data_IF_513239464169
#
_entry.id   IF_513239464169
#
_cell.length_a   1.000
_cell.length_b   1.000
_cell.length_c   1.000
_cell.angle_alpha   90.00
_cell.angle_beta   90.00
_cell.angle_gamma   90.00
#
_symmetry.space_group_name_H-M   'P 1'
#
loop_
_entity.id
_entity.type
_entity.pdbx_description
1 polymer ?
#
# COMPACT_ATOMS: atom_id res chain seq x y z
N UNK A 1 8.47 21.90 0.56
CA UNK A 1 8.58 20.17 -0.06
C UNK A 1 7.36 20.38 -0.79
N UNK A 2 7.78 19.73 -2.43
CA UNK A 2 7.12 19.96 -3.41
C UNK A 2 6.94 17.74 -3.67
N UNK A 3 5.77 17.69 -3.41
CA UNK A 3 5.54 16.53 -3.51
C UNK A 3 4.29 16.03 -5.15
N UNK A 4 5.13 14.80 -5.53
CA UNK A 4 4.83 13.84 -6.68
C UNK A 4 4.00 13.22 -6.23
N UNK A 5 2.65 13.22 -6.19
CA UNK A 5 1.77 11.68 -5.61
C UNK A 5 1.13 11.19 -7.68
N UNK A 6 2.13 9.81 -6.92
CA UNK A 6 1.87 8.72 -7.80
C UNK A 6 0.52 7.93 -7.70
N UNK A 7 -0.36 8.46 -8.02
CA UNK A 7 -1.69 7.27 -7.79
C UNK A 7 -1.29 6.09 -8.61
N UNK A 8 -1.31 4.62 -7.96
CA UNK A 8 -1.20 3.65 -9.05
C UNK A 8 -2.67 3.10 -9.54
N UNK A 9 -2.62 2.06 -10.88
CA UNK A 9 -3.31 1.98 -12.11
C UNK A 9 -4.45 1.37 -11.00
N UNK A 10 -4.33 0.24 -9.73
CA UNK A 10 -5.44 -0.26 -9.28
C UNK A 10 -6.20 0.93 -8.38
N UNK A 11 -5.43 1.81 -7.71
CA UNK A 11 -5.99 2.56 -7.13
C UNK A 11 -6.74 3.61 -7.94
N UNK A 12 -6.67 4.15 -9.28
CA UNK A 12 -7.03 4.79 -10.19
C UNK A 12 -8.27 4.59 -11.05
N UNK A 13 -7.91 3.13 -11.11
CA UNK A 13 -9.32 2.43 -11.89
C UNK A 13 -10.37 1.55 -10.55
N UNK A 14 -10.17 1.72 -9.81
CA UNK A 14 -11.06 0.81 -8.76
C UNK A 14 -11.25 1.26 -7.49
N UNK A 15 -10.42 2.19 -7.10
CA UNK A 15 -10.69 2.90 -5.74
C UNK A 15 -10.10 4.81 -5.78
N UNK A 16 -10.57 4.94 -6.71
CA UNK A 16 -10.20 6.60 -6.59
C UNK A 16 -9.69 7.56 -5.46
N UNK A 17 -10.77 6.96 -4.98
CA UNK A 17 -10.99 7.87 -3.25
C UNK A 17 -10.32 7.48 -2.27
N UNK A 18 -8.85 6.38 -3.01
CA UNK A 18 -7.51 6.31 -1.93
C UNK A 18 -6.78 7.28 -2.49
N UNK A 19 -6.71 7.56 -3.74
CA UNK A 19 -5.67 8.97 -3.91
C UNK A 19 -6.39 10.00 -3.71
N UNK A 20 -7.60 10.39 -3.92
CA UNK A 20 -8.01 11.75 -3.03
C UNK A 20 -8.06 11.54 -1.58
N UNK A 21 -8.30 10.78 -0.61
CA UNK A 21 -7.61 10.51 0.68
C UNK A 21 -6.06 10.91 0.92
N UNK A 22 -5.60 10.00 0.11
CA UNK A 22 -3.88 10.73 0.22
C UNK A 22 -3.90 11.83 -0.07
N UNK A 23 -4.33 12.70 -1.27
CA UNK A 23 -3.80 14.25 -1.64
C UNK A 23 -4.52 14.89 -0.29
N UNK A 24 -5.15 14.49 0.28
CA UNK A 24 -6.10 15.66 0.87
C UNK A 24 -5.28 15.36 2.57
N UNK A 25 -4.70 14.06 2.70
CA UNK A 25 -4.10 13.74 3.89
C UNK A 25 -3.20 14.53 4.34
N UNK A 26 -1.95 14.27 2.93
CA UNK A 26 -0.65 15.13 2.60
C UNK A 26 -1.15 16.70 2.67
N UNK A 27 -2.22 17.24 1.93
CA UNK A 27 -2.92 18.68 2.19
C UNK A 27 -3.02 19.32 3.56
N UNK A 28 -3.09 18.35 4.62
CA UNK A 28 -3.53 18.39 5.86
C UNK A 28 -2.01 19.55 6.69
N UNK A 29 -1.33 18.27 6.27
CA UNK A 29 0.02 18.78 6.66
C UNK A 29 0.81 19.59 6.09
N UNK A 30 -0.01 20.28 5.08
CA UNK A 30 0.68 21.64 4.71
C UNK A 30 1.49 21.45 3.92
N UNK A 31 1.36 20.37 3.25
CA UNK A 31 2.33 19.90 1.74
C UNK A 31 1.66 20.17 0.63
N UNK A 32 2.96 21.03 -0.61
CA UNK A 32 2.35 21.11 -1.26
C UNK A 32 2.38 20.07 -2.38
N UNK A 33 1.05 19.36 -3.08
CA UNK A 33 1.19 18.03 -3.56
C UNK A 33 0.77 18.58 -4.69
N UNK A 34 1.53 17.71 -6.27
CA UNK A 34 1.14 17.91 -7.41
C UNK A 34 0.73 16.56 -7.83
N UNK A 35 -0.25 16.33 -8.44
CA UNK A 35 -0.39 14.84 -9.45
C UNK A 35 -0.18 14.96 -10.94
N UNK A 36 1.08 14.61 -11.86
CA UNK A 36 1.12 14.53 -12.84
C UNK A 36 0.30 13.66 -13.53
N UNK A 37 -0.80 14.29 -14.78
CA UNK A 37 -1.86 13.49 -15.21
C UNK A 37 -1.37 12.35 -16.38
N UNK A 38 0.01 12.61 -16.43
CA UNK A 38 0.41 11.52 -17.74
C UNK A 38 0.93 10.48 -17.21
N UNK A 39 1.01 9.68 -15.90
CA UNK A 39 1.64 8.94 -15.01
C UNK A 39 0.54 7.75 -15.40
N UNK A 40 1.83 6.72 -15.30
CA UNK A 40 0.97 5.48 -15.79
C UNK A 40 1.25 4.34 -14.35
N UNK A 41 1.61 2.99 -15.19
CA UNK A 41 1.27 2.29 -13.92
C UNK A 41 2.85 2.52 -13.20
N UNK A 42 3.54 1.73 -12.17
CA UNK A 42 4.61 1.50 -11.88
C UNK A 42 5.43 -0.01 -12.50
N UNK A 43 5.08 -0.25 -13.18
CA UNK A 43 5.69 -1.96 -14.14
C UNK A 43 5.50 -2.79 -13.57
N UNK A 44 5.35 -3.35 -12.42
CA UNK A 44 5.02 -4.61 -11.45
C UNK A 44 4.74 -5.90 -12.70
N UNK A 45 2.99 -5.54 -13.02
CA UNK A 45 2.94 -6.79 -13.62
C UNK A 45 3.65 -7.24 -14.64
N UNK A 46 4.36 -6.35 -16.00
CA UNK A 46 5.38 -6.46 -16.43
C UNK A 46 6.41 -7.33 -16.23
N UNK A 47 6.88 -6.68 -15.34
CA UNK A 47 8.45 -7.14 -14.34
C UNK A 47 8.38 -8.47 -13.84
N UNK A 48 7.00 -9.56 -12.96
CA UNK A 48 6.64 -10.15 -12.39
C UNK A 48 6.46 -11.15 -13.74
N UNK A 49 6.36 -11.11 -14.79
CA UNK A 49 6.17 -12.18 -16.04
C UNK A 49 7.71 -12.42 -16.67
N UNK A 50 8.31 -11.34 -16.16
CA UNK A 50 9.82 -11.54 -17.12
C UNK A 50 9.92 -10.84 -17.91
N UNK A 51 8.85 -10.01 -18.60
CA UNK A 51 8.64 -9.00 -19.54
C UNK A 51 9.37 -7.54 -19.13
N UNK A 52 10.35 -7.58 -19.01
CA UNK A 52 11.01 -6.75 -18.23
C UNK A 52 11.59 -5.55 -19.37
N UNK A 53 12.00 -5.63 -20.51
CA UNK A 53 11.86 -5.09 -21.91
C UNK A 53 10.93 -3.87 -21.50
N UNK A 54 10.06 -4.70 -21.98
CA UNK A 54 8.49 -3.96 -22.34
C UNK A 54 8.09 -3.26 -20.90
N UNK A 55 9.07 -3.48 -19.88
CA UNK A 55 9.05 -2.12 -18.67
C UNK A 55 9.15 -1.06 -18.99
N UNK A 56 9.87 -0.97 -19.85
CA UNK A 56 10.97 0.12 -20.25
C UNK A 56 10.27 1.89 -20.19
N UNK A 57 9.55 1.67 -21.05
CA UNK A 57 8.53 2.68 -21.34
C UNK A 57 8.13 3.47 -20.15
N UNK A 58 7.25 2.20 -19.59
CA UNK A 58 6.77 2.68 -18.25
C UNK A 58 7.37 3.57 -17.08
N UNK A 59 8.91 2.69 -16.96
CA UNK A 59 9.96 3.09 -16.28
C UNK A 59 10.63 4.53 -16.68
N UNK A 60 10.75 4.43 -18.04
CA UNK A 60 11.51 5.97 -18.63
C UNK A 60 9.94 7.16 -18.29
N UNK A 61 8.76 6.56 -18.57
CA UNK A 61 7.71 7.72 -18.17
C UNK A 61 7.49 7.87 -16.31
N UNK A 62 7.78 6.94 -15.94
CA UNK A 62 7.57 7.26 -14.27
C UNK A 62 8.96 8.23 -14.14
N UNK A 63 10.23 8.57 -14.32
CA UNK A 63 11.07 9.21 -14.02
C UNK A 63 10.99 10.26 -14.73
N UNK A 64 10.58 10.30 -16.08
CA UNK A 64 10.63 11.85 -16.37
C UNK A 64 9.18 12.56 -15.83
N UNK A 65 8.16 11.76 -15.15
CA UNK A 65 7.02 12.68 -14.56
C UNK A 65 7.36 13.14 -13.02
N UNK A 66 8.40 12.18 -12.40
CA UNK A 66 8.65 12.38 -11.05
C UNK A 66 9.84 12.87 -10.87
N UNK A 67 10.78 13.49 -11.43
CA UNK A 67 12.47 13.71 -11.54
C UNK A 67 12.18 14.86 -10.46
N UNK A 68 11.74 15.90 -11.17
CA UNK A 68 11.36 17.46 -10.20
C UNK A 68 10.57 17.66 -9.04
N UNK A 69 10.50 16.72 -8.46
CA UNK A 69 9.84 17.18 -7.06
C UNK A 69 11.24 16.31 -6.19
N UNK A 70 10.66 16.87 -4.95
CA UNK A 70 11.36 16.78 -3.43
C UNK A 70 11.24 15.27 -3.23
N UNK A 71 9.95 14.44 -2.88
CA UNK A 71 9.54 13.36 -2.42
C UNK A 71 8.57 12.67 -3.58
N UNK A 72 7.99 11.54 -3.76
CA UNK A 72 7.27 10.76 -4.30
C UNK A 72 6.41 9.94 -3.33
N UNK A 73 5.20 10.27 -3.50
CA UNK A 73 4.58 9.23 -2.12
C UNK A 73 3.23 9.13 -3.36
N UNK A 74 2.98 7.45 -2.87
CA UNK A 74 2.00 6.44 -3.37
C UNK A 74 1.43 5.90 -2.41
N UNK A 75 0.29 5.85 -1.91
CA UNK A 75 -0.78 4.43 -1.22
C UNK A 75 -0.53 3.36 -2.10
N UNK A 76 0.57 2.56 -1.96
CA UNK A 76 0.79 1.35 -2.32
C UNK A 76 2.33 1.13 -2.59
N UNK A 77 2.36 -0.58 -1.26
CA UNK A 77 3.33 -0.95 -0.71
C UNK A 77 3.80 -1.40 -1.92
N UNK A 78 3.24 -2.33 -2.92
CA UNK A 78 3.83 -3.19 -3.55
C UNK A 78 4.24 -2.44 -4.65
N UNK A 79 3.59 -1.22 -5.52
CA UNK A 79 4.34 -0.07 -6.68
C UNK A 79 5.39 0.78 -6.08
N UNK A 80 5.48 0.84 -4.96
CA UNK A 80 7.03 1.61 -4.05
C UNK A 80 7.90 0.52 -4.28
N UNK A 81 7.40 -0.41 -3.58
CA UNK A 81 8.57 -1.44 -3.76
C UNK A 81 9.05 -1.93 -5.26
N UNK A 82 8.16 -1.96 -6.03
CA UNK A 82 8.71 -2.12 -7.56
C UNK A 82 9.59 -1.20 -8.27
N UNK A 83 8.98 0.25 -8.25
CA UNK A 83 10.07 1.12 -7.99
C UNK A 83 11.53 1.69 -7.62
N UNK A 84 11.22 1.04 -6.10
CA UNK A 84 12.61 1.08 -5.57
C UNK A 84 13.31 0.25 -5.96
N UNK A 85 13.23 -0.84 -5.66
CA UNK A 85 14.06 -2.54 -5.68
C UNK A 85 14.05 -3.00 -7.66
N UNK A 86 12.95 -2.55 -8.77
CA UNK A 86 12.85 -3.43 -9.42
C UNK A 86 13.01 -2.39 -10.98
N UNK A 87 12.54 -1.23 -10.44
CA UNK A 87 12.48 -0.69 -11.61
C UNK A 87 14.32 -0.56 -12.10
N UNK A 88 14.69 -1.42 -13.24
CA UNK A 88 16.27 -1.91 -13.73
C UNK A 88 15.79 -1.87 -15.35
N UNK A 89 14.88 -1.93 -15.96
CA UNK A 89 14.59 -1.90 -17.47
C UNK A 89 15.33 -0.75 -18.39
N UNK A 90 15.86 0.52 -17.49
CA UNK A 90 16.11 1.56 -18.10
C UNK A 90 17.61 2.20 -17.75
N UNK A 91 18.48 2.57 -18.19
CA UNK A 91 19.61 2.53 -18.01
C UNK A 91 19.77 3.80 -16.27
N UNK A 92 20.62 2.93 -15.26
CA UNK A 92 20.49 3.31 -13.97
C UNK A 92 21.46 4.81 -13.72
N UNK A 93 21.05 6.13 -14.42
CA UNK A 93 21.66 7.28 -14.53
C UNK A 93 21.42 7.71 -13.31
N UNK A 94 22.31 9.23 -12.66
CA UNK A 94 22.04 9.43 -11.33
C UNK A 94 20.94 10.15 -11.11
N UNK A 95 19.94 10.88 -12.33
CA UNK A 95 18.51 10.83 -11.97
C UNK A 95 17.31 9.73 -11.64
N UNK A 96 17.91 8.63 -12.33
CA UNK A 96 16.95 7.66 -11.95
C UNK A 96 17.12 7.30 -10.34
N UNK A 97 18.53 6.89 -10.05
CA UNK A 97 19.18 6.70 -8.75
C UNK A 97 17.64 7.24 -7.80
N UNK A 98 18.27 9.06 -7.99
CA UNK A 98 17.24 9.79 -7.19
C UNK A 98 16.21 9.68 -7.19
N UNK A 99 15.29 9.31 -8.70
CA UNK A 99 13.88 9.27 -8.43
C UNK A 99 13.36 7.71 -7.33
N UNK A 100 13.95 6.80 -7.70
CA UNK A 100 13.87 5.46 -6.78
C UNK A 100 14.05 6.02 -5.40
N UNK A 101 15.17 6.63 -4.97
CA UNK A 101 15.53 7.04 -3.85
C UNK A 101 14.56 7.36 -3.05
N UNK A 102 13.81 8.79 -3.14
CA UNK A 102 12.90 9.29 -3.15
C UNK A 102 11.26 9.14 -3.29
N UNK A 103 11.03 7.87 -3.73
CA UNK A 103 10.18 7.50 -4.00
C UNK A 103 9.60 6.73 -2.52
N UNK A 104 8.61 7.06 -1.91
CA UNK A 104 7.67 6.49 -0.54
C UNK A 104 6.61 5.91 -0.61
N UNK A 105 6.31 5.19 0.37
CA UNK A 105 4.52 4.45 0.76
C UNK A 105 4.42 5.51 1.39
N UNK A 106 2.87 6.04 1.43
CA UNK A 106 2.34 6.65 2.29
C UNK A 106 2.80 6.84 4.08
N UNK A 107 2.36 5.29 3.80
CA UNK A 107 2.79 5.21 5.88
C UNK A 107 4.22 5.65 6.35
N UNK A 108 5.06 4.93 5.22
CA UNK A 108 6.38 5.20 5.49
C UNK A 108 6.64 6.78 4.93
N UNK A 109 6.38 7.71 4.36
CA UNK A 109 6.38 8.92 4.45
C UNK A 109 6.01 9.56 5.62
N UNK A 110 4.92 9.07 6.29
CA UNK A 110 4.14 9.46 7.49
C UNK A 110 5.15 9.44 8.37
N UNK A 111 5.20 8.61 8.82
CA UNK A 111 6.51 7.94 9.82
C UNK A 111 7.50 8.13 10.00
N UNK A 112 8.23 8.30 9.09
CA UNK A 112 9.89 8.06 8.44
C UNK A 112 9.93 9.61 8.70
N UNK A 113 9.25 10.15 7.16
CA UNK A 113 9.85 11.63 6.80
C UNK A 113 9.19 12.73 7.60
N UNK A 114 8.12 12.74 7.64
CA UNK A 114 7.27 13.67 8.85
C UNK A 114 6.79 13.61 10.21
N UNK A 115 6.98 12.37 10.54
CA UNK A 115 7.54 12.03 11.67
C UNK A 115 5.96 11.84 12.45
N UNK A 116 4.35 11.98 12.24
CA UNK A 116 3.72 12.50 12.09
C UNK A 116 3.29 11.82 14.02
N UNK A 117 2.79 12.94 14.77
CA UNK A 117 2.66 12.40 16.43
C UNK A 117 1.20 12.58 16.48
N UNK A 118 0.39 12.88 16.13
CA UNK A 118 -1.05 12.76 16.17
C UNK A 118 -1.93 13.05 15.25
N UNK A 119 -3.02 12.90 14.94
CA UNK A 119 -4.29 12.96 13.99
C UNK A 119 -5.73 13.15 14.85
N UNK A 120 -5.66 14.49 15.33
CA UNK A 120 -6.54 15.11 15.60
C UNK A 120 -8.08 15.05 14.99
N UNK A 121 -8.51 15.22 13.36
CA UNK A 121 -9.25 14.75 12.65
C UNK A 121 -9.52 13.61 12.49
N UNK A 122 -8.93 12.13 12.82
CA UNK A 122 -9.34 10.77 12.67
C UNK A 122 -9.78 10.25 13.47
N UNK A 123 -11.29 9.72 13.08
CA UNK A 123 -11.97 8.76 14.60
C UNK A 123 -12.20 7.58 13.49
N UNK A 124 -12.35 6.86 13.72
CA UNK A 124 -12.51 5.00 13.63
C UNK A 124 -12.89 4.15 14.06
N UNK A 125 -14.19 3.99 14.87
CA UNK A 125 -14.64 3.30 16.13
C UNK A 125 -15.03 1.86 16.10
N UNK A 126 -14.04 1.22 14.77
CA UNK A 126 -13.81 -0.12 14.86
C UNK A 126 -13.07 -0.77 14.93
N UNK A 127 -13.26 -2.64 15.31
CA UNK A 127 -12.52 -3.26 15.28
C UNK A 127 -11.66 -3.67 13.83
N UNK A 128 -10.23 -3.34 13.93
CA UNK A 128 -9.29 -3.36 12.82
C UNK A 128 -8.61 -4.71 12.90
N UNK A 129 -8.84 -5.49 11.84
CA UNK A 129 -7.49 -5.94 11.37
C UNK A 129 -6.63 -5.58 10.20
N UNK A 130 -5.47 -5.53 10.47
CA UNK A 130 -4.36 -5.07 9.44
C UNK A 130 -3.78 -5.92 8.81
N UNK A 131 -4.13 -6.00 7.38
CA UNK A 131 -3.12 -6.62 6.61
C UNK A 131 -1.53 -6.08 5.99
N UNK A 132 -0.71 -6.91 6.54
CA UNK A 132 0.24 -6.09 6.23
C UNK A 132 0.83 -7.24 4.65
N UNK A 133 1.02 -5.94 3.43
CA UNK A 133 1.28 -5.65 2.02
C UNK A 133 2.43 -6.88 2.60
N UNK A 134 2.96 -8.42 1.41
CA UNK A 134 3.91 -8.52 1.73
C UNK A 134 5.27 -7.99 1.36
N UNK A 135 5.21 -6.77 0.21
CA UNK A 135 5.70 -6.37 -0.41
C UNK A 135 6.23 -5.14 0.85
N UNK A 136 5.17 -4.51 0.96
CA UNK A 136 5.51 -3.15 2.21
C UNK A 136 6.39 -3.93 3.40
N UNK A 137 6.05 -5.25 3.81
CA UNK A 137 6.58 -5.99 4.77
C UNK A 137 7.87 -6.00 5.01
N UNK A 138 8.24 -7.36 3.59
CA UNK A 138 10.05 -7.47 3.45
C UNK A 138 10.69 -6.84 2.29
N UNK A 139 10.14 -5.72 1.93
CA UNK A 139 10.66 -4.85 0.72
C UNK A 139 10.87 -3.63 0.98
N UNK A 140 10.12 -3.07 1.74
CA UNK A 140 10.26 -1.52 2.13
C UNK A 140 10.08 -1.31 3.75
N UNK A 141 10.41 -1.99 4.60
CA UNK A 141 10.17 -2.52 5.98
C UNK A 141 9.27 -1.35 6.28
N UNK A 142 8.15 -1.96 5.97
CA UNK A 142 7.10 -1.19 6.91
C UNK A 142 6.83 -1.75 8.46
N UNK A 143 7.28 -2.67 8.36
CA UNK A 143 7.15 -3.72 9.69
C UNK A 143 8.23 -4.91 9.80
N UNK A 144 8.62 -5.38 11.09
CA UNK A 144 9.27 -6.31 11.43
C UNK A 144 8.33 -7.68 10.79
N UNK A 145 9.06 -8.51 10.12
CA UNK A 145 8.52 -9.76 9.92
C UNK A 145 8.64 -11.24 11.23
N UNK A 146 7.43 -11.59 11.29
CA UNK A 146 7.40 -12.19 12.16
C UNK A 146 8.77 -13.60 12.35
N UNK A 147 9.15 -13.98 11.32
CA UNK A 147 10.43 -15.03 10.99
C UNK A 147 11.68 -14.73 11.39
N UNK A 148 12.01 -13.33 11.76
CA UNK A 148 13.16 -12.82 11.87
C UNK A 148 13.59 -12.76 13.37
N UNK A 149 12.12 -13.46 13.99
CA UNK A 149 12.49 -13.20 15.66
C UNK A 149 12.63 -12.12 16.65
N UNK A 150 12.82 -10.89 16.24
CA UNK A 150 13.11 -10.18 16.91
C UNK A 150 11.57 -8.86 17.39
N UNK A 151 12.20 -8.24 18.16
CA UNK A 151 10.96 -7.35 18.97
C UNK A 151 10.16 -6.74 17.83
N UNK A 152 8.63 -6.93 18.52
CA UNK A 152 7.71 -5.68 16.91
C UNK A 152 7.93 -4.91 17.20
N UNK A 153 7.72 -4.20 15.99
CA UNK A 153 7.82 -2.92 15.23
C UNK A 153 6.73 -3.03 13.64
N UNK A 154 5.63 -1.91 13.85
CA UNK A 154 4.78 -2.06 12.74
C UNK A 154 4.68 -0.17 12.24
N UNK A 155 5.23 0.18 11.94
CA UNK A 155 4.51 1.93 11.52
C UNK A 155 3.38 2.16 11.04
N UNK A 156 2.76 0.73 10.13
CA UNK A 156 1.06 1.35 9.91
C UNK A 156 0.58 1.57 11.67
N UNK A 157 0.80 0.56 12.52
CA UNK A 157 0.05 0.03 13.53
C UNK A 157 0.87 1.13 14.33
N UNK A 158 1.71 2.25 14.02
CA UNK A 158 2.23 3.54 14.91
C UNK A 158 1.46 4.34 14.67
N UNK A 159 0.49 4.56 13.30
CA UNK A 159 0.12 5.44 13.04
C UNK A 159 -1.66 4.76 12.95
N UNK A 160 -1.88 3.96 13.12
CA UNK A 160 -3.63 3.48 13.07
C UNK A 160 -3.19 4.03 14.63
N UNK A 161 -2.76 3.58 16.17
CA UNK A 161 -3.06 3.45 17.29
C UNK A 161 -3.25 5.09 17.57
N UNK A 162 -2.96 6.33 16.82
CA UNK A 162 -2.99 7.77 16.63
C UNK A 162 -4.48 8.34 16.23
N UNK A 163 -5.40 7.07 15.97
CA UNK A 163 -6.89 7.15 15.33
C UNK A 163 -7.75 6.89 16.33
N UNK A 164 -8.67 7.69 16.33
CA UNK A 164 -9.16 7.60 17.87
C UNK A 164 -10.63 6.61 17.58
N UNK A 165 -10.77 5.94 18.65
CA UNK A 165 -12.20 4.98 19.39
C UNK A 165 -11.19 3.84 17.94
N UNK A 166 -10.35 3.39 17.01
CA UNK A 166 -9.85 2.37 16.52
C UNK A 166 -9.31 1.41 17.28
N UNK A 167 -9.65 0.02 17.46
CA UNK A 167 -8.94 -1.09 18.45
C UNK A 167 -8.07 -2.63 17.36
N UNK A 168 -7.44 -2.17 16.98
CA UNK A 168 -6.82 -2.99 16.40
C UNK A 168 -6.32 -4.44 16.66
N UNK A 169 -6.95 -5.84 16.50
CA UNK A 169 -7.55 -7.07 16.41
C UNK A 169 -6.31 -8.16 16.37
N UNK A 170 -5.76 -8.73 17.11
CA UNK A 170 -4.62 -9.37 16.87
C UNK A 170 -5.08 -11.18 16.18
N UNK A 171 -3.89 -11.12 14.56
CA UNK A 171 -4.51 -12.06 13.88
C UNK A 171 -3.00 -13.13 14.46
N UNK A 172 -3.94 -14.69 14.32
CA UNK A 172 -3.03 -15.78 14.10
C UNK A 172 -1.89 -15.94 13.27
N UNK A 173 -2.20 -15.28 12.18
CA UNK A 173 -1.05 -15.35 10.92
C UNK A 173 -0.59 -13.80 10.57
N UNK A 174 -0.32 -12.76 11.55
CA UNK A 174 0.04 -12.05 11.00
C UNK A 174 0.60 -10.99 9.76
N UNK A 175 1.29 -12.09 9.31
CA UNK A 175 2.65 -11.71 8.35
C UNK A 175 2.45 -12.45 6.83
N UNK A 176 1.09 -12.92 6.96
CA UNK A 176 0.74 -14.37 5.87
C UNK A 176 0.04 -13.43 4.76
N UNK A 177 0.62 -13.69 3.36
CA UNK A 177 0.61 -13.26 2.30
C UNK A 177 -1.01 -13.39 1.60
N UNK A 178 -1.64 -12.72 1.25
CA UNK A 178 -2.73 -12.36 0.94
C UNK A 178 -3.49 -13.39 -0.26
N UNK A 179 -2.70 -13.94 -0.99
CA UNK A 179 -2.66 -14.51 -2.24
C UNK A 179 -2.71 -14.12 -3.59
N UNK A 180 -2.70 -12.50 -3.64
CA UNK A 180 -3.21 -11.78 -5.20
C UNK A 180 -2.17 -11.92 -5.65
N UNK A 181 -0.86 -11.69 -5.60
CA UNK A 181 0.62 -11.57 -6.16
C UNK A 181 0.46 -11.03 -7.58
N UNK A 182 -0.15 -10.29 -7.93
CA UNK A 182 -0.51 -9.56 -9.52
C UNK A 182 -1.06 -10.50 -10.21
N UNK A 183 -0.05 -10.78 -11.67
CA UNK A 183 0.00 -11.85 -12.08
C UNK A 183 -0.57 -13.52 -11.82
N UNK A 184 0.30 -13.57 -10.83
CA UNK A 184 0.00 -15.09 -9.50
C UNK A 184 -1.06 -15.32 -9.27
N UNK A 185 -2.81 -14.26 -9.47
CA UNK A 185 -3.59 -14.77 -9.52
C UNK A 185 -4.50 -15.19 -10.00
N UNK A 186 -3.42 -14.92 -11.36
CA UNK A 186 -4.26 -15.15 -13.02
C UNK A 186 -3.83 -16.87 -12.89
N UNK A 187 -2.68 -16.92 -13.15
CA UNK A 187 -1.51 -18.46 -13.48
C UNK A 187 -1.61 -19.05 -12.20
N UNK A 188 -2.18 -18.86 -10.89
CA UNK A 188 -2.13 -19.68 -10.42
C UNK A 188 -3.73 -19.70 -9.61
N UNK A 189 -4.87 -19.72 -9.82
CA UNK A 189 -5.95 -19.12 -9.10
C UNK A 189 -6.47 -20.31 -7.89
N UNK A 190 -5.89 -21.13 -7.97
CA UNK A 190 -6.89 -21.87 -6.94
C UNK A 190 -5.81 -21.98 -5.86
N UNK A 191 -4.52 -21.58 -6.17
CA UNK A 191 -3.22 -21.47 -4.79
C UNK A 191 -4.09 -19.82 -4.18
N UNK A 192 -3.56 -19.20 -5.24
CA UNK A 192 -4.41 -17.93 -4.97
C UNK A 192 -5.26 -17.57 -4.49
N UNK A 193 -6.85 -18.24 -4.48
CA UNK A 193 -8.01 -18.18 -3.88
C UNK A 193 -7.65 -18.64 -2.12
N UNK A 194 -7.33 -20.20 -2.29
CA UNK A 194 -6.99 -20.69 -1.10
C UNK A 194 -6.27 -19.72 -0.04
N UNK A 195 -5.43 -19.38 -0.26
CA UNK A 195 -4.47 -18.29 0.16
C UNK A 195 -5.63 -17.16 0.96
N UNK A 196 -5.85 -16.73 -0.21
CA UNK A 196 -7.38 -15.51 0.63
C UNK A 196 -7.97 -15.79 1.27
N UNK A 197 -8.76 -17.14 0.99
CA UNK A 197 -9.88 -17.89 2.20
C UNK A 197 -8.88 -18.36 3.32
N UNK A 198 -7.69 -18.35 3.61
CA UNK A 198 -7.02 -18.44 4.66
C UNK A 198 -7.14 -17.27 5.61
N UNK A 199 -6.72 -15.97 4.46
CA UNK A 199 -6.65 -14.79 5.81
C UNK A 199 -7.70 -14.62 6.00
N UNK A 200 -8.93 -14.43 4.93
CA UNK A 200 -9.70 -13.83 5.37
C UNK A 200 -10.72 -14.86 6.80
N UNK A 201 -10.67 -15.77 6.85
CA UNK A 201 -11.19 -16.34 8.01
C UNK A 201 -9.99 -16.34 9.61
N UNK A 202 -8.96 -15.91 9.24
CA UNK A 202 -8.05 -15.45 10.33
C UNK A 202 -8.62 -14.25 10.76
N UNK A 203 -9.04 -13.32 9.67
CA UNK A 203 -9.12 -12.15 10.25
C UNK A 203 -10.50 -11.80 10.86
N UNK A 204 -11.70 -12.86 10.39
CA UNK A 204 -13.11 -13.09 11.13
C UNK A 204 -13.04 -13.57 12.04
N UNK A 205 -12.16 -14.94 12.77
CA UNK A 205 -11.61 -15.23 13.75
C UNK A 205 -11.24 -14.36 14.72
N UNK A 206 -10.26 -13.17 14.42
CA UNK A 206 -10.11 -12.62 15.27
C UNK A 206 -11.16 -11.78 15.84
N UNK A 207 -12.29 -11.25 14.82
CA UNK A 207 -13.50 -10.32 15.29
C UNK A 207 -13.09 -9.16 15.01
N UNK A 208 -12.74 -9.01 13.30
CA UNK A 208 -12.60 -7.17 13.34
C UNK A 208 -13.74 -7.54 12.36
N UNK A 209 -14.50 -6.18 12.14
CA UNK A 209 -15.03 -5.67 11.69
C UNK A 209 -14.67 -4.64 10.34
N UNK A 210 -13.43 -4.57 10.31
CA UNK A 210 -12.82 -3.83 9.37
C UNK A 210 -11.23 -4.69 9.21
N UNK A 211 -10.97 -5.14 7.41
CA UNK A 211 -9.77 -4.78 7.04
C UNK A 211 -9.20 -3.81 6.27
N UNK A 212 -7.93 -3.30 7.39
CA UNK A 212 -7.11 -2.11 6.73
C UNK A 212 -5.92 -2.54 6.29
N UNK A 213 -5.46 -1.93 4.77
CA UNK A 213 -4.20 -2.13 4.27
C UNK A 213 -3.76 -0.74 3.80
N UNK A 214 -2.34 -1.10 3.63
CA UNK A 214 -1.27 0.32 2.32
C UNK A 214 -1.43 -0.58 1.01
N UNK A 215 -2.65 -1.11 0.58
CA UNK A 215 -2.62 -2.01 -0.52
C UNK A 215 -3.52 -2.44 -1.20
N UNK A 216 -4.56 -1.52 -1.90
CA UNK A 216 -5.29 -1.60 -2.75
C UNK A 216 -6.05 -3.40 -3.09
N UNK A 217 -4.76 -3.60 -4.13
CA UNK A 217 -4.75 -4.84 -4.88
C UNK A 217 -4.99 -5.71 -4.01
N UNK A 218 -4.59 -5.86 -2.36
CA UNK A 218 -4.70 -6.84 -1.38
C UNK A 218 -6.32 -6.73 -0.65
N UNK A 219 -6.82 -5.52 -0.57
CA UNK A 219 -7.83 -5.47 -0.15
C UNK A 219 -8.57 -6.15 -1.16
N UNK A 220 -8.62 -5.21 -2.42
CA UNK A 220 -9.65 -6.22 -3.55
C UNK A 220 -9.20 -7.51 -3.80
N UNK A 221 -8.49 -8.62 -3.80
CA UNK A 221 -8.36 -9.61 -3.38
C UNK A 221 -8.93 -10.61 -2.14
N UNK A 222 -8.99 -9.87 -1.13
CA UNK A 222 -9.69 -10.38 0.18
C UNK A 222 -11.16 -10.45 0.06
N UNK A 223 -11.33 -9.29 0.05
CA UNK A 223 -12.74 -8.53 -0.04
C UNK A 223 -13.56 -9.81 -1.35
N UNK A 224 -13.20 -9.67 -2.26
CA UNK A 224 -13.86 -11.09 -3.47
C UNK A 224 -14.12 -12.30 -2.45
N UNK A 225 -12.55 -12.69 -1.83
CA UNK A 225 -12.32 -13.89 -0.99
C UNK A 225 -13.81 -13.98 0.34
N UNK A 226 -14.10 -12.86 0.47
CA UNK A 226 -14.80 -12.86 1.49
C UNK A 226 -16.39 -12.79 1.11
N UNK A 227 -16.57 -11.83 0.26
CA UNK A 227 -17.57 -12.41 -0.67
C UNK A 227 -17.96 -13.71 -1.06
N UNK A 228 -17.11 -14.63 -1.58
CA UNK A 228 -17.66 -16.00 -1.95
C UNK A 228 -17.51 -17.05 -0.87
N UNK A 229 -17.01 -16.13 0.76
CA UNK A 229 -17.22 -17.41 1.94
C UNK A 229 -17.99 -16.81 2.56
N UNK A 230 -19.14 -15.71 2.09
CA UNK A 230 -20.41 -14.84 2.66
C UNK A 230 -20.19 -14.29 3.85
N UNK A 231 -18.21 -13.89 4.27
CA UNK A 231 -18.24 -13.59 5.59
C UNK A 231 -18.25 -12.03 5.56
N UNK A 232 -18.48 -11.51 6.44
CA UNK A 232 -19.37 -9.99 6.48
C UNK A 232 -17.90 -8.86 6.80
N UNK A 233 -16.87 -8.89 6.48
CA UNK A 233 -15.59 -8.16 6.46
C UNK A 233 -15.55 -6.90 5.27
N UNK A 234 -15.32 -5.79 5.85
CA UNK A 234 -15.19 -4.40 5.35
C UNK A 234 -13.86 -4.32 5.04
N UNK A 235 -13.99 -3.59 4.18
CA UNK A 235 -12.47 -3.50 3.47
C UNK A 235 -12.57 -2.09 3.21
N UNK A 236 -11.07 -1.29 3.88
CA UNK A 236 -10.34 0.14 3.28
C UNK A 236 -8.99 0.56 3.86
N UNK A 237 -8.68 1.56 2.53
CA UNK A 237 -7.30 1.49 2.37
C UNK A 237 -7.35 2.48 3.50
N UNK A 238 -5.47 2.35 4.19
CA UNK A 238 -5.22 3.45 5.26
C UNK A 238 -4.97 4.58 5.34
N UNK A 239 -4.98 5.07 4.08
CA UNK A 239 -5.16 6.50 3.73
C UNK A 239 -6.84 6.97 4.21
N UNK A 240 -7.37 6.51 3.92
CA UNK A 240 -9.10 6.22 4.05
C UNK A 240 -9.26 7.34 5.75
N UNK A 241 -8.67 6.23 6.51
CA UNK A 241 -8.76 5.74 7.31
C UNK A 241 -8.22 6.83 8.34
N UNK A 242 -6.56 6.87 8.21
CA UNK A 242 -5.83 8.41 8.39
C UNK A 242 -6.83 9.85 8.13
N UNK A 243 -6.94 10.14 7.09
CA UNK A 243 -8.14 11.01 6.39
C UNK A 243 -8.93 11.14 7.25
N UNK A 244 -9.45 10.59 7.82
CA UNK A 244 -10.54 10.71 9.06
C UNK A 244 -11.93 10.15 7.75
N UNK A 245 -11.95 9.07 7.56
CA UNK A 245 -13.25 8.63 6.49
C UNK A 245 -14.15 8.50 7.41
N UNK A 246 -15.95 8.94 6.93
CA UNK A 246 -16.62 8.30 7.61
C UNK A 246 -16.62 6.85 7.23
N UNK A 247 -17.09 5.89 8.21
CA UNK A 247 -17.45 4.20 8.20
C UNK A 247 -18.61 4.11 7.79
#
# INVERSE_FOLDING_TARGET
MRIGLFVPCYVDAFEPEVGIATLELLERFGLSVEYPYDQTCCGQPMTNTGCHQEAAATEALFVKNFSGFDYVVAPSGSCVHQVREHLTAIPQTDEVKAVRAKTFELVEFLHDVLKIEELPWAEFPHKVAYHSNCNALRGIGHARPTELNRPFFSKPLNLLKKVKGLEVVDLTRPDECCGFGGTFSVFEPAVSAKMGYDKVTDQARAGAEYVVSADSSCLMHQKGCAERLGVPLRYIHIAQVLNGAAA
#
